data_IF_774480429257
#
_entry.id   IF_774480429257
#
_cell.length_a   1.000
_cell.length_b   1.000
_cell.length_c   1.000
_cell.angle_alpha   90.00
_cell.angle_beta   90.00
_cell.angle_gamma   90.00
#
_symmetry.space_group_name_H-M   'P 1'
#
loop_
_entity.id
_entity.type
_entity.pdbx_description
1 polymer ?
#
# COMPACT_ATOMS: atom_id res chain seq x y z
N UNK A 1 1.67 -24.63 22.06
CA UNK A 1 0.13 -24.68 22.94
C UNK A 1 0.39 -26.26 23.40
N UNK A 2 0.17 -26.84 24.63
CA UNK A 2 -0.26 -28.05 25.07
C UNK A 2 -1.39 -28.70 24.85
N UNK A 3 -2.43 -28.27 24.20
CA UNK A 3 -3.94 -28.87 23.65
C UNK A 3 -3.31 -29.20 22.04
N UNK A 4 -3.00 -28.12 21.21
CA UNK A 4 -3.14 -28.00 19.89
C UNK A 4 -1.58 -28.82 19.42
N UNK A 5 -1.14 -29.14 20.19
CA UNK A 5 0.40 -29.21 19.46
C UNK A 5 1.12 -28.56 18.48
N UNK A 6 0.46 -27.62 18.30
CA UNK A 6 1.45 -26.48 17.27
C UNK A 6 2.25 -25.10 18.34
N UNK A 7 3.05 -24.75 17.76
CA UNK A 7 3.70 -23.42 17.77
C UNK A 7 2.52 -21.98 17.82
N UNK A 8 1.96 -21.70 18.70
CA UNK A 8 1.77 -20.21 18.66
C UNK A 8 2.32 -19.00 19.15
N UNK A 9 2.47 -18.39 18.16
CA UNK A 9 3.08 -16.53 18.74
C UNK A 9 2.14 -15.81 18.26
N UNK A 10 2.60 -14.69 19.63
CA UNK A 10 2.19 -13.75 18.75
C UNK A 10 3.37 -12.49 18.35
N UNK A 11 2.78 -12.62 16.62
CA UNK A 11 3.91 -11.87 16.04
C UNK A 11 4.12 -10.94 15.85
N UNK A 12 3.23 -9.68 15.59
CA UNK A 12 2.91 -8.64 15.75
C UNK A 12 1.59 -7.66 16.12
N UNK A 13 1.75 -6.47 16.91
CA UNK A 13 0.71 -6.19 17.21
C UNK A 13 0.74 -4.61 16.44
N UNK A 14 -0.75 -3.69 16.18
CA UNK A 14 -0.42 -2.53 16.30
C UNK A 14 -1.75 -2.33 17.20
N UNK A 15 -1.71 -1.08 17.57
CA UNK A 15 -3.19 -0.46 17.82
C UNK A 15 -2.97 1.16 17.86
N UNK A 16 -4.53 1.74 16.90
CA UNK A 16 -4.26 3.15 16.53
C UNK A 16 -5.94 3.12 17.29
N UNK A 17 -5.64 4.61 17.75
CA UNK A 17 -6.84 5.57 19.07
C UNK A 17 -7.44 6.09 18.17
N UNK A 18 -6.77 6.73 16.96
CA UNK A 18 -8.18 7.95 16.71
C UNK A 18 -9.52 7.07 15.77
N UNK A 19 -9.80 7.80 14.83
CA UNK A 19 -11.44 7.68 14.25
C UNK A 19 -10.82 6.34 12.97
N UNK A 20 -11.16 4.83 13.02
CA UNK A 20 -11.07 3.96 12.56
C UNK A 20 -11.80 2.63 11.48
N UNK A 21 -11.37 3.12 10.36
CA UNK A 21 -11.70 2.01 9.64
C UNK A 21 -11.58 0.54 9.89
N UNK A 22 -11.75 -0.76 9.81
CA UNK A 22 -11.06 -1.70 9.72
C UNK A 22 -11.81 -2.71 8.89
N UNK A 23 -10.99 -3.56 7.88
CA UNK A 23 -11.29 -4.14 7.12
C UNK A 23 -10.36 -5.75 6.91
N UNK A 24 -11.39 -6.91 6.88
CA UNK A 24 -10.66 -8.28 7.42
C UNK A 24 -11.37 -8.90 6.03
N UNK A 25 -10.14 -9.19 5.17
CA UNK A 25 -10.37 -9.83 3.94
C UNK A 25 -10.33 -11.28 4.53
N UNK A 26 -11.36 -12.32 4.19
CA UNK A 26 -10.99 -14.23 3.84
C UNK A 26 -10.71 -14.32 2.16
N UNK A 27 -9.72 -15.27 2.44
CA UNK A 27 -9.29 -15.65 0.74
C UNK A 27 -10.49 -16.69 0.44
N UNK A 28 -11.00 -17.35 1.38
CA UNK A 28 -12.13 -18.34 0.94
C UNK A 28 -13.06 -17.95 2.41
N UNK A 29 -14.93 -18.71 1.62
CA UNK A 29 -15.87 -18.52 2.74
C UNK A 29 -15.21 -18.96 3.87
N UNK A 30 -14.99 -20.11 3.59
CA UNK A 30 -14.97 -21.31 5.05
C UNK A 30 -13.73 -21.43 6.16
N UNK A 31 -12.66 -20.14 5.70
CA UNK A 31 -11.67 -19.69 6.33
C UNK A 31 -11.28 -18.20 7.14
N UNK A 32 -11.08 -18.30 8.59
CA UNK A 32 -11.00 -17.36 9.01
C UNK A 32 -10.01 -16.06 7.83
N UNK A 33 -10.41 -14.79 8.47
CA UNK A 33 -9.63 -13.65 7.97
C UNK A 33 -8.07 -14.22 7.54
N UNK A 34 -7.61 -13.69 6.31
CA UNK A 34 -5.85 -13.81 6.32
C UNK A 34 -5.18 -12.40 5.81
N UNK A 35 -6.17 -11.37 5.64
CA UNK A 35 -5.62 -9.90 5.73
C UNK A 35 -6.42 -9.44 6.67
N UNK A 36 -5.99 -8.56 7.20
CA UNK A 36 -6.48 -7.45 8.39
C UNK A 36 -5.72 -6.00 8.12
N UNK A 37 -6.55 -4.84 7.71
CA UNK A 37 -6.13 -3.87 7.43
C UNK A 37 -7.00 -2.89 8.51
N UNK A 38 -5.84 -1.64 9.21
CA UNK A 38 -6.80 -0.77 9.74
C UNK A 38 -6.30 0.59 8.96
N UNK A 39 -6.97 1.72 8.95
CA UNK A 39 -7.09 2.54 8.01
C UNK A 39 -7.42 4.01 9.42
N UNK A 40 -6.97 4.34 9.96
CA UNK A 40 -6.73 5.97 10.87
C UNK A 40 -7.06 7.34 9.88
N UNK A 41 -8.26 8.07 9.92
CA UNK A 41 -8.61 8.98 9.33
C UNK A 41 -9.28 10.07 10.03
N UNK A 42 -9.35 11.12 8.78
CA UNK A 42 -10.18 12.45 9.85
C UNK A 42 -11.15 12.85 8.11
N UNK A 43 -11.94 13.22 8.93
CA UNK A 43 -13.31 13.48 7.88
C UNK A 43 -14.83 12.52 8.20
N UNK A 44 -15.66 12.97 7.78
CA UNK A 44 -17.06 12.20 8.24
C UNK A 44 -17.53 11.17 7.05
N UNK A 45 -16.86 11.03 5.72
CA UNK A 45 -17.50 9.58 5.18
C UNK A 45 -16.46 8.67 5.18
N UNK A 46 -17.42 7.73 5.90
CA UNK A 46 -17.29 6.29 6.20
C UNK A 46 -16.68 5.22 4.95
N UNK A 47 -17.61 5.27 3.85
CA UNK A 47 -17.93 4.94 2.44
C UNK A 47 -16.16 4.88 1.84
N UNK A 48 -15.78 6.34 1.94
CA UNK A 48 -14.34 6.44 1.31
C UNK A 48 -12.73 6.39 2.59
N UNK A 49 -13.20 6.05 3.72
CA UNK A 49 -12.46 5.45 4.31
C UNK A 49 -12.37 3.64 4.15
N UNK A 50 -13.89 3.04 4.04
CA UNK A 50 -13.85 2.05 3.72
C UNK A 50 -13.15 1.61 2.24
N UNK A 51 -13.47 2.12 1.34
CA UNK A 51 -12.74 2.30 0.10
C UNK A 51 -11.71 1.94 -0.03
N UNK A 52 -11.00 2.65 1.18
CA UNK A 52 -9.18 3.00 0.64
C UNK A 52 -9.35 1.59 1.91
N UNK A 53 -9.32 0.93 2.72
CA UNK A 53 -9.17 -0.19 3.37
C UNK A 53 -9.55 -1.44 2.30
N UNK A 54 -10.16 -1.36 1.66
CA UNK A 54 -10.24 -2.20 0.37
C UNK A 54 -8.99 -1.88 -0.50
N UNK A 55 -8.80 -0.91 -1.14
CA UNK A 55 -7.48 -0.44 -1.63
C UNK A 55 -6.16 -1.48 -1.33
N UNK A 56 -6.21 -1.01 0.27
CA UNK A 56 -4.90 -1.40 0.47
C UNK A 56 -4.74 -2.75 1.18
N UNK A 57 -5.60 -3.37 1.02
CA UNK A 57 -5.74 -4.81 1.24
C UNK A 57 -5.33 -5.78 -0.35
N UNK A 58 -6.44 -4.97 -1.27
CA UNK A 58 -6.04 -5.27 -2.61
C UNK A 58 -4.19 -5.37 -3.33
N UNK A 59 -3.90 -3.46 -3.22
CA UNK A 59 -2.38 -3.44 -3.86
C UNK A 59 -1.57 -3.45 -3.20
N UNK A 60 -1.58 -3.35 -1.31
CA UNK A 60 -0.61 -4.02 -0.83
C UNK A 60 0.26 -2.64 -0.43
N UNK A 61 -0.33 -1.31 -0.39
CA UNK A 61 0.13 0.05 -0.41
C UNK A 61 1.26 -0.27 0.88
N UNK A 62 2.75 0.12 1.08
CA UNK A 62 3.58 0.02 1.92
C UNK A 62 3.69 1.47 2.52
N UNK A 63 3.44 2.87 1.77
CA UNK A 63 3.82 4.13 2.69
C UNK A 63 2.63 4.65 2.37
N UNK A 64 2.15 5.81 3.19
CA UNK A 64 1.19 6.29 2.83
C UNK A 64 1.54 7.79 1.84
N UNK A 65 2.53 8.37 1.86
CA UNK A 65 3.28 9.37 0.96
C UNK A 65 4.49 8.79 0.58
N UNK A 66 5.13 9.60 -0.42
CA UNK A 66 6.30 9.76 -1.37
C UNK A 66 7.88 9.75 -0.21
N UNK A 67 7.51 10.71 1.33
CA UNK A 67 8.46 11.20 1.57
C UNK A 67 8.78 10.03 2.74
N UNK A 68 7.43 9.24 3.18
CA UNK A 68 7.65 8.09 3.86
C UNK A 68 8.76 6.85 3.71
N UNK A 69 8.66 7.02 1.95
CA UNK A 69 9.56 5.70 1.00
C UNK A 69 11.06 6.14 1.70
N UNK A 70 11.85 5.15 2.14
CA UNK A 70 12.95 5.49 2.57
C UNK A 70 13.81 5.62 1.33
N UNK A 71 15.03 6.93 1.57
CA UNK A 71 16.03 7.38 0.40
C UNK A 71 16.62 5.60 -0.12
N UNK A 72 17.23 4.86 0.78
CA UNK A 72 18.14 3.76 0.59
C UNK A 72 16.91 2.94 -0.42
N UNK A 73 15.79 2.72 -0.71
CA UNK A 73 15.20 2.11 -1.30
C UNK A 73 14.99 2.90 -2.83
N UNK A 74 14.59 4.11 -2.55
CA UNK A 74 14.57 4.94 -3.89
C UNK A 74 15.68 4.44 -4.77
N UNK A 75 17.11 4.74 -3.98
CA UNK A 75 18.55 4.95 -4.77
C UNK A 75 18.24 2.99 -5.37
N UNK A 76 17.90 2.51 -4.99
CA UNK A 76 18.08 1.34 -5.22
C UNK A 76 17.02 0.79 -6.00
N UNK A 77 15.63 1.17 -6.31
CA UNK A 77 14.64 1.41 -7.40
C UNK A 77 15.53 2.01 -8.94
N UNK A 78 16.35 3.12 -8.47
CA UNK A 78 16.66 4.20 -9.43
C UNK A 78 17.67 3.26 -10.14
N UNK A 79 18.71 3.15 -9.43
CA UNK A 79 19.52 1.78 -9.90
C UNK A 79 19.36 0.90 -10.93
N UNK A 80 18.30 -0.19 -10.07
CA UNK A 80 17.86 -1.44 -10.96
C UNK A 80 16.94 -0.64 -11.96
N UNK A 81 16.21 0.16 -12.49
CA UNK A 81 15.54 1.16 -13.13
C UNK A 81 16.93 1.47 -14.31
N UNK A 82 17.82 1.64 -13.95
CA UNK A 82 18.89 2.45 -14.78
C UNK A 82 19.63 0.96 -15.26
N UNK A 83 20.08 0.34 -14.89
CA UNK A 83 20.58 -1.17 -15.18
C UNK A 83 19.33 -2.01 -16.21
N UNK A 84 18.53 -1.59 -15.89
CA UNK A 84 17.44 -2.32 -16.60
C UNK A 84 17.36 -1.68 -18.08
N UNK A 85 17.16 -0.38 -17.91
CA UNK A 85 17.11 0.01 -19.16
C UNK A 85 18.32 0.11 -19.76
N UNK A 86 19.70 0.10 -19.21
CA UNK A 86 21.06 0.11 -20.35
C UNK A 86 20.60 -1.82 -20.70
N UNK A 87 20.42 -2.50 -20.30
CA UNK A 87 20.38 -3.90 -20.48
C UNK A 87 18.85 -4.29 -21.92
N UNK A 88 18.34 -2.92 -21.63
CA UNK A 88 17.52 -3.35 -22.79
C UNK A 88 17.86 -2.58 -24.18
N UNK A 89 19.22 -2.14 -24.09
CA UNK A 89 19.62 -1.39 -25.10
C UNK A 89 18.91 0.20 -25.61
N UNK A 90 18.22 0.54 -24.74
CA UNK A 90 18.21 2.11 -24.90
C UNK A 90 18.76 2.86 -25.07
N UNK A 91 18.79 4.15 -25.96
CA UNK A 91 19.53 4.72 -26.03
C UNK A 91 20.10 5.81 -24.61
N UNK A 92 20.95 6.35 -24.25
CA UNK A 92 21.38 7.02 -23.35
C UNK A 92 20.96 8.35 -22.51
N UNK A 93 20.53 9.23 -24.32
CA UNK A 93 20.04 10.21 -24.20
C UNK A 93 18.24 9.88 -23.19
N UNK A 94 17.95 9.05 -23.66
CA UNK A 94 16.92 8.78 -23.11
C UNK A 94 16.45 7.67 -21.49
N UNK A 95 17.78 7.53 -21.24
CA UNK A 95 18.12 6.92 -20.15
C UNK A 95 17.27 7.47 -18.59
N UNK A 96 17.34 9.09 -18.30
CA UNK A 96 17.16 9.25 -17.07
C UNK A 96 15.33 9.43 -17.59
N UNK A 97 14.88 9.69 -18.46
CA UNK A 97 13.45 9.72 -18.86
C UNK A 97 12.87 8.44 -18.44
N UNK A 98 13.80 7.65 -18.86
CA UNK A 98 12.79 6.10 -18.61
C UNK A 98 12.77 5.66 -17.17
N UNK A 99 13.98 6.09 -16.57
CA UNK A 99 14.19 5.77 -15.01
C UNK A 99 13.03 6.46 -14.39
N UNK A 100 12.91 7.51 -14.30
CA UNK A 100 12.01 8.53 -14.00
C UNK A 100 10.68 8.05 -14.03
N UNK A 101 10.21 7.87 -15.10
CA UNK A 101 8.75 6.93 -15.87
C UNK A 101 8.65 5.54 -15.22
N UNK A 102 9.66 4.69 -14.70
CA UNK A 102 9.81 3.68 -13.77
C UNK A 102 9.59 4.32 -12.28
N UNK A 103 10.19 4.83 -11.69
CA UNK A 103 10.44 5.17 -10.07
C UNK A 103 9.10 5.88 -10.21
N UNK A 104 8.77 6.44 -10.86
CA UNK A 104 6.67 6.92 -10.89
C UNK A 104 6.23 5.96 -10.78
N UNK A 105 6.06 4.95 -11.91
CA UNK A 105 5.55 3.31 -11.61
C UNK A 105 5.57 2.56 -9.68
N UNK A 106 6.50 2.66 -9.32
CA UNK A 106 7.15 2.06 -8.21
C UNK A 106 6.35 3.04 -7.18
N UNK A 107 6.11 4.36 -7.28
CA UNK A 107 5.84 5.32 -6.04
C UNK A 107 4.58 4.71 -6.45
N UNK A 108 3.88 5.22 -7.38
CA UNK A 108 2.57 4.74 -7.63
C UNK A 108 2.06 2.75 -7.19
N UNK A 109 2.67 2.05 -7.50
CA UNK A 109 2.96 0.44 -7.05
C UNK A 109 2.89 0.63 -5.25
N UNK A 110 3.65 1.47 -4.39
CA UNK A 110 3.86 1.31 -2.68
C UNK A 110 3.55 2.43 -2.32
N UNK A 111 3.00 3.65 -3.07
CA UNK A 111 2.43 4.92 -1.80
C UNK A 111 1.28 4.90 -2.25
N UNK A 112 0.21 4.85 -1.50
CA UNK A 112 -1.29 4.40 -1.33
C UNK A 112 -2.02 5.92 -1.79
N UNK A 113 -1.17 7.12 -1.55
CA UNK A 113 -2.11 8.03 -2.41
C UNK A 113 -1.96 8.23 -3.48
N UNK A 114 -1.03 7.65 -4.57
CA UNK A 114 -0.14 7.99 -5.52
C UNK A 114 -0.87 6.36 -6.52
N UNK A 115 -1.40 5.47 -5.67
CA UNK A 115 -2.24 4.65 -5.90
C UNK A 115 -3.30 5.04 -7.00
N UNK A 116 -3.91 4.50 -8.46
CA UNK A 116 -4.79 4.59 -9.15
C UNK A 116 -5.74 3.88 -8.26
N UNK A 117 -7.38 4.53 -8.06
CA UNK A 117 -8.01 3.43 -6.86
C UNK A 117 -8.47 2.62 -7.97
N UNK A 118 -8.66 1.78 -7.44
CA UNK A 118 -9.80 0.06 -7.68
C UNK A 118 -11.09 0.55 -8.04
N UNK A 119 -11.54 1.65 -7.23
CA UNK A 119 -13.33 2.00 -8.02
C UNK A 119 -13.13 2.95 -8.70
N UNK A 120 -12.56 3.70 -9.30
CA UNK A 120 -12.20 4.17 -10.62
C UNK A 120 -10.58 4.84 -11.18
N UNK A 121 -9.94 3.94 -11.87
CA UNK A 121 -8.78 3.53 -12.41
C UNK A 121 -8.91 5.17 -12.81
N UNK A 122 -8.86 6.28 -13.07
CA UNK A 122 -8.77 7.55 -13.95
C UNK A 122 -8.21 8.46 -12.75
N UNK A 123 -8.52 8.34 -11.43
CA UNK A 123 -8.12 8.51 -10.30
C UNK A 123 -7.20 8.07 -9.38
N UNK A 124 -6.41 9.00 -8.65
CA UNK A 124 -5.76 8.53 -7.63
C UNK A 124 -6.72 8.21 -6.46
N UNK A 125 -6.03 7.68 -5.88
CA UNK A 125 -6.63 7.81 -4.00
C UNK A 125 -6.85 9.08 -3.13
N UNK A 126 -5.77 9.54 -3.58
CA UNK A 126 -5.41 11.25 -3.12
C UNK A 126 -6.48 11.76 -3.73
N UNK A 127 -7.00 11.74 -5.36
CA UNK A 127 -7.66 12.87 -5.72
C UNK A 127 -9.61 12.28 -5.23
N UNK A 128 -9.58 10.85 -4.56
CA UNK A 128 -10.93 10.24 -4.38
C UNK A 128 -10.92 11.18 -2.69
N UNK A 129 -9.96 10.92 -1.84
CA UNK A 129 -10.00 11.48 -0.90
C UNK A 129 -10.03 12.86 -0.42
N UNK A 130 -9.68 13.73 -1.45
CA UNK A 130 -9.75 15.26 -1.42
C UNK A 130 -11.30 15.13 -1.82
N UNK A 131 -11.87 15.37 -2.96
CA UNK A 131 -12.74 15.01 -3.33
C UNK A 131 -14.21 14.61 -2.50
N UNK A 132 -13.52 13.77 -1.26
CA UNK A 132 -14.79 13.08 -0.24
C UNK A 132 -14.50 14.15 1.03
N UNK A 133 -13.31 15.02 1.03
CA UNK A 133 -12.84 15.61 2.36
C UNK A 133 -12.77 14.88 3.14
N UNK A 134 -11.96 13.30 3.28
CA UNK A 134 -11.50 13.01 3.89
C UNK A 134 -9.95 12.76 3.69
N UNK A 135 -9.02 12.77 4.77
CA UNK A 135 -7.76 12.43 5.04
C UNK A 135 -7.46 11.38 5.94
N UNK A 136 -6.44 10.62 5.32
CA UNK A 136 -5.85 9.09 6.23
C UNK A 136 -4.78 9.41 6.95
N UNK A 137 -4.52 8.95 7.87
CA UNK A 137 -3.20 9.62 8.85
C UNK A 137 -2.22 8.44 8.98
N UNK A 138 -3.19 7.59 8.89
CA UNK A 138 -1.89 6.37 8.63
C UNK A 138 -2.87 5.12 8.65
N UNK A 139 -1.86 4.00 8.36
CA UNK A 139 -2.66 2.38 7.66
C UNK A 139 -1.57 1.33 8.14
N UNK A 140 -2.23 0.13 8.65
CA UNK A 140 -1.58 -0.69 8.56
C UNK A 140 -2.27 -1.82 7.82
N UNK A 141 -1.54 -2.71 7.20
CA UNK A 141 -1.72 -4.09 6.60
C UNK A 141 -1.19 -5.27 7.16
N UNK A 142 -1.89 -6.08 7.83
CA UNK A 142 -1.85 -7.65 8.02
C UNK A 142 -1.83 -8.83 7.65
N UNK A 143 -1.06 -9.43 6.81
CA UNK A 143 -1.79 -10.94 6.37
C UNK A 143 -0.71 -12.27 6.50
N UNK A 144 -1.49 -12.42 6.80
CA UNK A 144 -0.95 -14.10 7.65
C UNK A 144 0.09 -14.88 6.83
N UNK A 145 1.52 -15.37 7.34
CA UNK A 145 2.48 -15.63 6.58
C UNK A 145 3.28 -14.03 5.90
N UNK A 146 2.81 -13.10 5.59
CA UNK A 146 3.91 -12.25 5.16
C UNK A 146 5.08 -12.27 6.44
N UNK A 147 6.22 -11.87 5.78
CA UNK A 147 7.08 -11.27 6.52
C UNK A 147 7.66 -9.81 6.41
#
# INVERSE_FOLDING_TARGET
SAKIGEKLELRRVQYFDGNVETYLHKRAADLPPAVGVLVEFEGADNDAAHSVALQIAALKAKYLTRDEVPEDVVANERRIAEETAKAEGKPEQALPKIVEGRLTGFFKDVVLLEQPSVSDSKKSVKALLDDAGVTITRFVRFEVGQQ
#
